data_IF_671455760795
#
_entry.id   IF_671455760795
#
_cell.length_a   1.000
_cell.length_b   1.000
_cell.length_c   1.000
_cell.angle_alpha   90.00
_cell.angle_beta   90.00
_cell.angle_gamma   90.00
#
_symmetry.space_group_name_H-M   'P 1'
#
loop_
_entity.id
_entity.type
_entity.pdbx_description
1 polymer ?
#
# COMPACT_ATOMS: atom_id res chain seq x y z
N UNK A 1 19.26 34.75 20.00
CA UNK A 1 19.39 35.23 18.80
C UNK A 1 20.42 33.78 18.20
N UNK A 2 21.73 33.57 18.63
CA UNK A 2 22.52 32.83 17.80
C UNK A 2 22.30 31.56 17.94
N UNK A 3 21.29 30.77 18.91
CA UNK A 3 20.86 29.39 19.38
C UNK A 3 19.23 29.29 18.58
N UNK A 4 18.89 30.62 18.22
CA UNK A 4 17.36 30.13 17.44
C UNK A 4 17.54 30.42 16.16
N UNK A 5 18.84 30.68 15.42
CA UNK A 5 19.18 30.61 13.81
C UNK A 5 19.70 28.97 13.44
N UNK A 6 20.38 28.72 14.62
CA UNK A 6 20.85 26.97 14.10
C UNK A 6 19.55 26.20 14.39
N UNK A 7 18.20 26.64 15.37
CA UNK A 7 17.17 25.42 15.40
C UNK A 7 16.52 25.81 13.61
N UNK A 8 16.12 27.02 13.73
CA UNK A 8 15.15 27.33 12.29
C UNK A 8 16.38 26.67 11.08
N UNK A 9 17.53 26.88 11.05
CA UNK A 9 18.17 25.91 9.67
C UNK A 9 18.04 24.56 10.08
N UNK A 10 17.95 23.96 11.45
CA UNK A 10 17.41 22.25 11.50
C UNK A 10 16.69 21.68 11.02
N UNK A 11 15.37 23.15 11.50
CA UNK A 11 13.84 22.61 10.99
C UNK A 11 13.61 22.54 9.37
N UNK A 12 14.77 23.58 8.85
CA UNK A 12 14.45 23.96 7.42
C UNK A 12 14.40 22.44 6.71
N UNK A 13 15.60 21.98 6.92
CA UNK A 13 16.37 20.77 6.32
C UNK A 13 15.55 19.59 6.57
N UNK A 14 15.28 19.36 8.11
CA UNK A 14 14.15 18.33 8.11
C UNK A 14 13.02 18.14 7.31
N UNK A 15 12.33 19.49 7.10
CA UNK A 15 11.28 19.66 6.27
C UNK A 15 11.77 19.62 4.66
N UNK A 16 12.99 19.83 4.22
CA UNK A 16 13.44 19.41 2.94
C UNK A 16 13.20 18.12 2.92
N UNK A 17 13.84 17.19 3.69
CA UNK A 17 13.97 15.59 3.78
C UNK A 17 12.61 14.99 3.38
N UNK A 18 11.58 15.65 4.31
CA UNK A 18 10.07 15.20 4.34
C UNK A 18 9.31 15.30 2.92
N UNK A 19 9.49 16.91 2.72
CA UNK A 19 9.31 16.83 0.84
C UNK A 19 10.23 15.75 -0.23
N UNK A 20 11.27 15.59 0.28
CA UNK A 20 11.95 14.62 -0.46
C UNK A 20 11.56 12.90 -1.01
N UNK A 21 11.40 12.66 0.38
CA UNK A 21 10.99 11.37 1.05
C UNK A 21 9.53 11.05 0.34
N UNK A 22 8.90 12.02 0.36
CA UNK A 22 7.40 11.54 -0.10
C UNK A 22 7.43 11.97 -1.78
N UNK A 23 8.36 12.94 -2.04
CA UNK A 23 8.66 12.84 -3.60
C UNK A 23 8.75 11.76 -4.14
N UNK A 24 9.87 10.71 -3.20
CA UNK A 24 10.52 9.78 -3.51
C UNK A 24 9.20 8.83 -3.93
N UNK A 25 8.63 8.66 -2.75
CA UNK A 25 7.27 7.70 -2.40
C UNK A 25 6.59 8.01 -3.41
N UNK A 26 6.05 9.24 -3.78
CA UNK A 26 4.88 9.25 -4.49
C UNK A 26 5.46 8.56 -6.51
N UNK A 27 6.71 9.04 -6.30
CA UNK A 27 7.33 8.74 -8.33
C UNK A 27 7.17 6.76 -7.74
N UNK A 28 7.75 6.41 -6.73
CA UNK A 28 7.98 4.71 -6.36
C UNK A 28 6.42 4.23 -6.66
N UNK A 29 5.18 4.88 -6.01
CA UNK A 29 4.33 4.42 -5.93
C UNK A 29 3.12 4.53 -6.55
N UNK A 30 3.36 5.81 -7.59
CA UNK A 30 2.18 6.14 -8.42
C UNK A 30 2.98 6.23 -10.19
N UNK A 31 2.19 6.60 -11.16
CA UNK A 31 3.06 6.62 -12.09
C UNK A 31 3.12 8.44 -12.87
N UNK A 32 3.08 9.27 -11.77
CA UNK A 32 2.92 10.80 -11.70
C UNK A 32 4.41 11.79 -11.60
N UNK A 33 4.71 12.23 -12.52
CA UNK A 33 5.95 12.87 -12.58
C UNK A 33 6.02 14.10 -11.89
N UNK A 34 6.73 13.14 -10.66
CA UNK A 34 6.84 14.28 -9.35
C UNK A 34 8.19 15.48 -9.71
N UNK A 35 8.14 16.20 -9.48
CA UNK A 35 9.52 17.36 -9.81
C UNK A 35 10.03 16.66 -8.37
N UNK A 36 11.47 16.05 -8.50
CA UNK A 36 12.56 15.73 -7.34
C UNK A 36 13.55 16.59 -7.75
N UNK A 37 14.37 17.22 -6.55
CA UNK A 37 15.80 17.51 -7.00
C UNK A 37 16.82 17.11 -7.63
N UNK A 38 17.24 17.26 -8.27
CA UNK A 38 18.31 17.11 -9.32
C UNK A 38 19.43 16.49 -8.04
N UNK A 39 19.49 15.46 -7.45
CA UNK A 39 20.40 14.46 -6.90
C UNK A 39 20.15 12.97 -7.08
N UNK A 40 21.61 12.55 -7.09
CA UNK A 40 21.45 11.01 -7.14
C UNK A 40 21.05 10.47 -5.88
N UNK A 41 20.08 8.72 -6.51
CA UNK A 41 19.64 8.29 -5.77
C UNK A 41 20.35 7.76 -4.90
N UNK A 42 20.58 7.91 -2.85
CA UNK A 42 21.41 7.17 -2.40
C UNK A 42 20.94 5.98 -1.74
N UNK A 43 21.87 5.16 -1.20
CA UNK A 43 21.76 3.93 -0.45
C UNK A 43 20.76 4.09 0.54
N UNK A 44 19.57 3.51 0.10
CA UNK A 44 18.19 4.05 1.63
C UNK A 44 17.91 4.75 1.84
N UNK A 45 17.65 6.05 0.70
CA UNK A 45 16.68 6.88 0.28
C UNK A 45 15.40 6.58 0.41
N UNK A 46 14.98 4.84 -0.56
CA UNK A 46 14.18 4.57 -0.47
C UNK A 46 13.39 3.92 0.56
N UNK A 47 14.33 3.09 1.23
CA UNK A 47 13.81 2.74 2.57
C UNK A 47 13.46 4.02 3.61
N UNK A 48 14.47 4.73 3.72
CA UNK A 48 13.59 6.07 4.41
C UNK A 48 12.04 6.77 4.21
N UNK A 49 12.03 6.63 2.43
CA UNK A 49 10.83 7.04 2.22
C UNK A 49 9.75 6.56 2.72
N UNK A 50 9.80 5.05 2.87
CA UNK A 50 8.58 4.31 3.84
C UNK A 50 8.26 4.79 4.30
N UNK A 51 8.79 5.57 5.26
CA UNK A 51 7.72 6.69 6.40
C UNK A 51 6.61 7.60 5.60
N UNK A 52 6.33 7.56 4.69
CA UNK A 52 5.58 8.57 3.81
C UNK A 52 4.89 7.68 2.95
N UNK A 53 4.67 6.57 2.75
CA UNK A 53 4.09 5.28 2.33
C UNK A 53 2.52 5.54 2.44
N UNK A 54 2.27 5.47 3.53
CA UNK A 54 1.00 5.81 4.37
C UNK A 54 0.20 7.09 3.42
N UNK A 55 0.87 8.33 3.64
CA UNK A 55 0.39 9.92 3.31
C UNK A 55 0.33 9.54 1.36
N UNK A 56 1.04 8.55 1.00
CA UNK A 56 1.05 8.63 -0.71
C UNK A 56 -0.26 7.53 -0.80
N UNK A 57 -0.50 6.65 -0.47
CA UNK A 57 -1.38 5.84 0.02
C UNK A 57 -2.80 6.09 0.12
N UNK A 58 -3.08 6.95 1.10
CA UNK A 58 -4.03 8.00 1.28
C UNK A 58 -4.67 8.77 0.47
N UNK A 59 -3.33 9.70 -0.83
CA UNK A 59 -3.46 10.78 -1.28
C UNK A 59 -3.94 9.88 -2.93
N UNK A 60 -3.96 8.47 -3.07
CA UNK A 60 -3.91 6.99 -4.15
C UNK A 60 -5.78 6.95 -3.74
N UNK A 61 -5.95 6.62 -2.67
CA UNK A 61 -7.33 6.74 -1.90
C UNK A 61 -8.13 7.39 -2.12
N UNK A 62 -7.51 9.00 -2.05
CA UNK A 62 -8.71 10.05 -2.17
C UNK A 62 -9.23 9.97 -3.56
N UNK A 63 -7.71 9.75 -4.39
CA UNK A 63 -8.44 10.11 -6.08
C UNK A 63 -9.41 8.78 -6.20
N UNK A 64 -9.12 7.83 -5.73
CA UNK A 64 -9.87 6.49 -6.27
C UNK A 64 -11.39 7.07 -6.09
N UNK A 65 -11.70 7.54 -4.62
CA UNK A 65 -12.92 7.97 -3.92
C UNK A 65 -13.74 9.26 -4.53
N UNK A 66 -12.81 10.27 -5.39
CA UNK A 66 -13.58 10.78 -5.78
C UNK A 66 -13.73 10.84 -7.31
N UNK A 67 -12.99 9.56 -7.76
CA UNK A 67 -13.81 9.54 -9.11
C UNK A 67 -15.32 8.28 -8.70
N UNK A 68 -14.96 7.78 -7.45
CA UNK A 68 -16.34 6.86 -6.93
C UNK A 68 -17.54 8.05 -6.54
N UNK A 69 -17.10 9.16 -6.41
CA UNK A 69 -17.95 9.89 -6.18
C UNK A 69 -18.37 11.17 -8.01
N UNK A 70 -17.86 10.86 -8.45
CA UNK A 70 -17.93 11.45 -9.96
C UNK A 70 -18.78 10.27 -10.52
N UNK A 71 -18.97 8.64 -10.52
CA UNK A 71 -19.44 7.79 -10.99
C UNK A 71 -20.57 7.91 -10.53
N UNK A 72 -21.16 8.15 -8.73
CA UNK A 72 -22.37 8.18 -8.29
C UNK A 72 -22.96 9.73 -8.97
N UNK A 73 -22.26 10.69 -9.05
CA UNK A 73 -22.92 11.87 -9.49
C UNK A 73 -23.89 11.70 -11.13
N UNK A 74 -23.12 10.59 -11.68
CA UNK A 74 -23.75 10.10 -12.76
C UNK A 74 -25.04 9.20 -12.70
N UNK A 75 -25.38 8.90 -11.29
CA UNK A 75 -25.98 7.76 -11.47
C UNK A 75 -25.61 6.54 -11.50
N UNK A 76 -24.57 6.36 -11.70
CA UNK A 76 -24.43 4.67 -11.97
C UNK A 76 -24.81 3.84 -10.65
N UNK A 77 -24.51 2.72 -10.77
CA UNK A 77 -24.96 1.62 -9.60
C UNK A 77 -23.48 1.76 -8.56
N UNK A 78 -23.63 1.70 -7.75
CA UNK A 78 -22.73 1.42 -6.19
C UNK A 78 -21.50 0.52 -6.71
N UNK A 79 -21.40 -0.48 -7.23
CA UNK A 79 -20.77 -1.48 -8.23
C UNK A 79 -20.24 -1.01 -8.96
N UNK A 80 -20.70 -0.45 -9.79
CA UNK A 80 -19.90 0.35 -11.26
C UNK A 80 -19.14 1.62 -10.52
N UNK A 81 -19.16 2.20 -9.62
CA UNK A 81 -18.67 3.24 -9.02
C UNK A 81 -17.69 2.69 -8.37
N UNK A 82 -17.40 1.37 -7.79
CA UNK A 82 -16.59 1.21 -6.95
C UNK A 82 -15.49 0.55 -8.00
N UNK A 83 -16.14 -0.13 -9.15
CA UNK A 83 -14.99 -0.77 -9.99
C UNK A 83 -14.38 0.39 -10.81
N UNK A 84 -14.89 1.69 -10.35
CA UNK A 84 -14.35 3.00 -11.33
C UNK A 84 -12.95 3.31 -10.73
N UNK A 85 -13.51 3.82 -9.23
CA UNK A 85 -12.31 4.10 -8.08
C UNK A 85 -11.15 3.00 -8.02
N UNK A 86 -11.49 2.02 -8.30
CA UNK A 86 -10.37 0.96 -7.72
C UNK A 86 -9.64 1.18 -9.27
N UNK A 87 -10.38 1.13 -10.40
CA UNK A 87 -9.75 1.14 -11.51
C UNK A 87 -8.85 2.75 -11.71
N UNK A 88 -9.47 3.36 -10.76
CA UNK A 88 -8.84 4.52 -10.97
C UNK A 88 -7.32 4.95 -10.21
N UNK A 89 -7.08 4.04 -9.05
CA UNK A 89 -6.27 3.73 -8.11
C UNK A 89 -5.36 2.67 -9.21
N UNK A 90 -5.39 1.24 -9.60
CA UNK A 90 -4.81 0.59 -10.71
C UNK A 90 -4.30 1.26 -11.30
N UNK A 91 -4.89 2.79 -11.91
CA UNK A 91 -4.23 3.16 -13.10
C UNK A 91 -3.51 4.39 -12.74
N UNK A 92 -3.72 4.76 -11.56
CA UNK A 92 -2.35 5.57 -10.74
C UNK A 92 -1.25 5.27 -10.23
N UNK A 93 -1.35 3.86 -10.02
CA UNK A 93 -0.06 3.33 -9.12
C UNK A 93 0.38 2.58 -10.40
N UNK A 94 -0.14 2.41 -11.46
CA UNK A 94 0.57 1.50 -12.84
C UNK A 94 -0.02 0.08 -12.56
N UNK A 95 -0.54 -0.43 -11.67
CA UNK A 95 -1.15 -1.89 -11.21
C UNK A 95 -0.07 -2.65 -10.18
N UNK A 96 0.72 -1.64 -10.02
CA UNK A 96 1.99 -1.82 -9.33
C UNK A 96 2.12 -3.50 -8.25
N UNK A 97 1.08 -2.81 -7.41
CA UNK A 97 0.81 -4.16 -6.25
C UNK A 97 -0.14 -5.40 -6.69
N UNK A 98 -1.03 -4.73 -7.62
CA UNK A 98 -1.78 -5.63 -8.11
C UNK A 98 -0.60 -6.91 -9.10
N UNK A 99 -0.30 -5.95 -9.72
CA UNK A 99 0.72 -7.20 -10.37
C UNK A 99 1.57 -8.20 -9.39
N UNK A 100 2.29 -7.73 -8.53
CA UNK A 100 2.65 -8.82 -7.18
C UNK A 100 2.36 -9.18 -6.89
N UNK A 101 0.89 -9.07 -6.81
CA UNK A 101 0.00 -10.13 -6.10
C UNK A 101 0.08 -10.96 -7.52
N UNK A 102 -0.58 -10.86 -8.46
CA UNK A 102 -0.59 -12.25 -9.33
C UNK A 102 0.57 -12.69 -9.70
N UNK A 103 1.69 -12.14 -9.71
CA UNK A 103 3.05 -12.74 -9.47
C UNK A 103 3.50 -13.64 -8.49
N UNK A 104 3.28 -13.25 -7.15
CA UNK A 104 3.41 -13.86 -5.85
C UNK A 104 2.51 -15.00 -6.36
N UNK A 105 1.41 -15.47 -6.38
CA UNK A 105 0.55 -16.30 -6.29
C UNK A 105 1.03 -17.11 -7.63
N UNK A 106 1.33 -16.74 -8.50
CA UNK A 106 1.43 -17.52 -9.88
C UNK A 106 2.97 -18.24 -9.40
N UNK A 107 3.45 -17.55 -8.77
CA UNK A 107 4.98 -17.98 -8.15
C UNK A 107 4.77 -19.06 -7.42
N UNK A 108 4.09 -18.86 -6.05
CA UNK A 108 3.52 -20.20 -5.61
C UNK A 108 3.10 -20.95 -5.51
N UNK A 109 2.39 -20.91 -6.81
CA UNK A 109 1.45 -22.18 -6.87
C UNK A 109 2.09 -22.72 -7.92
N UNK A 110 2.81 -21.93 -8.70
CA UNK A 110 3.31 -22.34 -10.00
C UNK A 110 4.79 -23.47 -9.88
N UNK A 111 5.51 -22.69 -9.21
CA UNK A 111 6.50 -23.24 -8.94
C UNK A 111 6.85 -24.04 -8.08
N UNK A 112 7.76 -25.31 -8.16
CA UNK A 112 7.96 -26.87 -7.09
C UNK A 112 9.37 -26.06 -6.27
N UNK A 113 10.07 -25.75 -7.01
CA UNK A 113 11.84 -25.11 -6.26
C UNK A 113 11.58 -23.33 -6.03
N UNK A 114 12.17 -23.24 -5.08
CA UNK A 114 12.17 -21.80 -4.52
C UNK A 114 13.32 -21.14 -6.33
N UNK A 115 14.28 -21.50 -6.62
CA UNK A 115 14.57 -20.82 -8.09
C UNK A 115 13.06 -21.40 -9.28
N UNK A 116 12.69 -21.87 -9.19
CA UNK A 116 11.47 -21.71 -10.60
C UNK A 116 10.39 -21.22 -10.01
N UNK A 117 9.87 -20.79 -8.51
CA UNK A 117 8.91 -19.62 -8.03
C UNK A 117 9.10 -18.53 -8.74
N UNK A 118 10.86 -18.16 -8.00
CA UNK A 118 11.51 -16.37 -8.85
C UNK A 118 11.81 -16.46 -9.88
N UNK A 119 11.64 -17.85 -10.81
CA UNK A 119 11.49 -17.44 -12.16
C UNK A 119 10.39 -17.24 -12.81
N UNK A 120 9.45 -17.35 -12.44
CA UNK A 120 8.12 -17.30 -12.63
C UNK A 120 7.45 -15.84 -12.34
N UNK A 121 7.95 -15.36 -11.26
CA UNK A 121 8.00 -14.04 -10.61
C UNK A 121 8.78 -12.82 -11.29
N UNK A 122 9.40 -13.33 -12.79
CA UNK A 122 9.75 -12.76 -13.31
C UNK A 122 9.50 -12.45 -15.04
N UNK A 123 8.97 -13.30 -15.14
CA UNK A 123 8.45 -13.88 -16.64
C UNK A 123 7.24 -12.70 -16.16
N UNK A 124 7.00 -11.83 -17.36
CA UNK A 124 5.93 -10.89 -17.87
C UNK A 124 4.65 -11.65 -17.96
N UNK A 125 5.13 -13.39 -18.48
CA UNK A 125 3.36 -13.60 -18.97
C UNK A 125 2.64 -14.21 -17.35
N UNK A 126 0.94 -13.95 -17.48
CA UNK A 126 0.22 -13.99 -16.03
C UNK A 126 -0.39 -14.97 -16.15
N UNK A 127 -0.26 -15.93 -15.23
CA UNK A 127 -0.53 -17.22 -15.22
C UNK A 127 -2.26 -17.24 -14.81
N UNK A 128 -2.42 -18.47 -14.96
CA UNK A 128 -4.10 -18.96 -14.11
C UNK A 128 -4.07 -18.62 -12.96
N UNK A 129 -3.61 -18.98 -12.19
CA UNK A 129 -3.96 -18.35 -10.36
C UNK A 129 -3.44 -16.83 -10.12
N UNK A 130 -2.85 -16.35 -10.82
CA UNK A 130 -2.68 -14.82 -11.23
C UNK A 130 -3.94 -14.31 -11.45
N UNK A 131 -4.49 -14.71 -12.33
CA UNK A 131 -5.82 -13.72 -13.16
C UNK A 131 -6.66 -14.17 -12.08
N UNK A 132 -7.23 -15.50 -11.19
CA UNK A 132 -7.76 -15.78 -9.89
C UNK A 132 -7.57 -14.70 -9.20
N UNK A 133 -6.22 -14.55 -8.53
CA UNK A 133 -5.93 -13.65 -7.53
C UNK A 133 -6.58 -12.59 -7.83
N UNK A 134 -6.14 -11.69 -9.41
CA UNK A 134 -6.75 -10.38 -9.48
C UNK A 134 -8.63 -10.54 -9.25
N UNK A 135 -9.07 -11.47 -9.73
CA UNK A 135 -10.50 -11.70 -9.75
C UNK A 135 -10.84 -11.46 -8.49
N UNK A 136 -10.17 -12.23 -7.88
CA UNK A 136 -11.06 -12.20 -6.26
C UNK A 136 -10.41 -11.04 -5.52
N UNK A 137 -9.32 -10.64 -5.93
CA UNK A 137 -8.65 -8.87 -5.11
C UNK A 137 -9.94 -7.86 -5.58
N UNK A 138 -9.84 -7.85 -6.65
CA UNK A 138 -10.65 -6.67 -6.98
C UNK A 138 -12.42 -6.95 -6.94
N UNK A 139 -12.81 -7.95 -6.96
CA UNK A 139 -13.93 -8.47 -6.90
C UNK A 139 -14.37 -8.42 -5.67
N UNK A 140 -13.85 -8.82 -4.49
CA UNK A 140 -14.33 -8.52 -3.14
C UNK A 140 -13.87 -7.13 -2.80
N UNK A 141 -12.87 -6.56 -2.94
CA UNK A 141 -12.99 -4.89 -3.07
C UNK A 141 -13.97 -4.26 -3.68
N UNK A 142 -14.65 -4.42 -4.84
CA UNK A 142 -15.74 -3.66 -5.40
C UNK A 142 -17.04 -4.31 -4.86
N UNK A 143 -17.08 -5.35 -4.05
CA UNK A 143 -18.81 -5.81 -3.87
C UNK A 143 -18.61 -5.27 -2.79
N UNK A 144 -17.61 -4.79 -1.32
CA UNK A 144 -17.62 -4.99 -0.55
C UNK A 144 -17.75 -3.25 -0.28
N UNK A 145 -17.01 -2.32 -1.14
CA UNK A 145 -17.20 -1.18 -0.92
C UNK A 145 -18.33 -0.25 -1.72
N UNK A 146 -18.85 -1.22 -2.78
CA UNK A 146 -20.68 -1.08 -3.08
C UNK A 146 -22.10 -1.27 -1.86
N UNK A 147 -21.19 -2.12 -0.94
CA UNK A 147 -21.93 -2.09 0.48
C UNK A 147 -21.97 -1.03 1.13
N UNK A 148 -21.41 -0.29 1.41
CA UNK A 148 -20.80 1.16 2.39
C UNK A 148 -22.09 1.63 2.32
N UNK A 149 -22.16 2.80 3.12
CA UNK A 149 -23.77 3.56 3.57
C UNK A 149 -23.64 4.51 2.34
N UNK A 150 -23.08 4.96 1.94
CA UNK A 150 -22.41 5.85 0.61
C UNK A 150 -21.36 6.58 -0.02
N UNK A 151 -21.07 7.32 -0.98
CA UNK A 151 -20.42 7.54 -1.91
C UNK A 151 -19.24 8.20 -0.74
N UNK A 152 -19.73 9.27 -0.13
CA UNK A 152 -18.73 9.81 0.78
C UNK A 152 -18.10 8.97 1.69
N UNK A 153 -18.89 8.01 2.65
CA UNK A 153 -18.23 7.19 3.43
C UNK A 153 -17.28 5.93 2.83
N UNK A 154 -17.75 5.84 1.31
CA UNK A 154 -16.56 5.12 0.52
C UNK A 154 -15.41 5.66 0.06
N UNK A 155 -15.45 7.39 -0.04
CA UNK A 155 -13.91 7.87 -0.32
C UNK A 155 -13.26 7.88 1.03
N UNK A 156 -14.23 7.72 2.39
CA UNK A 156 -12.97 8.07 3.60
C UNK A 156 -12.53 6.62 3.40
N UNK A 157 -13.42 5.30 3.40
CA UNK A 157 -12.94 4.10 3.65
C UNK A 157 -11.41 4.03 2.75
N UNK A 158 -11.64 4.24 1.23
CA UNK A 158 -10.46 4.20 0.43
C UNK A 158 -9.42 5.48 1.00
N UNK A 159 -9.68 5.97 1.25
CA UNK A 159 -8.25 6.58 2.23
C UNK A 159 -7.49 6.15 3.39
N UNK A 160 -8.59 5.90 4.14
CA UNK A 160 -8.27 4.84 5.30
C UNK A 160 -7.14 3.43 4.88
N UNK A 161 -8.20 2.97 3.54
CA UNK A 161 -7.16 2.01 3.65
C UNK A 161 -5.82 2.35 2.45
N UNK A 162 -6.07 3.27 1.77
CA UNK A 162 -4.79 3.64 0.89
C UNK A 162 -3.63 3.53 2.05
N UNK A 163 -3.95 4.38 3.40
CA UNK A 163 -3.02 4.58 4.52
C UNK A 163 -2.43 3.19 4.78
N UNK A 164 -3.61 2.44 5.61
CA UNK A 164 -3.55 1.06 6.36
C UNK A 164 -2.18 0.23 5.72
N UNK A 165 -3.10 -0.08 4.27
CA UNK A 165 -2.17 -1.10 3.58
C UNK A 165 -0.68 -0.49 3.00
N UNK A 166 -0.38 0.16 3.02
CA UNK A 166 1.06 1.25 2.59
C UNK A 166 1.94 0.52 4.06
N UNK A 167 1.64 1.36 5.23
CA UNK A 167 2.52 0.71 6.38
C UNK A 167 3.48 -0.62 6.21
N UNK A 168 2.85 -1.90 6.15
CA UNK A 168 2.90 -3.33 5.87
C UNK A 168 4.35 -3.13 5.50
N UNK A 169 4.54 -2.34 4.28
CA UNK A 169 5.84 -2.46 3.32
C UNK A 169 7.41 -2.02 4.46
N UNK A 170 7.03 -0.88 5.08
CA UNK A 170 8.21 -0.80 5.83
C UNK A 170 8.23 -2.13 6.63
N UNK A 171 7.24 -2.67 7.06
CA UNK A 171 7.30 -4.11 7.97
C UNK A 171 8.58 -4.98 7.28
N UNK A 172 7.66 -5.30 6.50
CA UNK A 172 7.98 -6.78 5.70
C UNK A 172 9.89 -6.24 5.92
N UNK A 173 10.12 -4.68 4.76
CA UNK A 173 11.32 -4.37 4.38
C UNK A 173 12.26 -4.87 5.40
N UNK A 174 11.76 -4.13 6.80
CA UNK A 174 12.77 -4.63 7.91
C UNK A 174 12.87 -5.58 8.64
N UNK A 175 12.17 -7.16 8.54
CA UNK A 175 11.69 -8.28 9.12
C UNK A 175 12.08 -9.41 8.32
N UNK A 176 12.06 -8.85 6.61
CA UNK A 176 12.95 -10.05 5.98
C UNK A 176 14.19 -9.75 5.19
N UNK A 177 14.97 -10.79 5.29
CA UNK A 177 15.62 -10.62 3.56
C UNK A 177 15.23 -10.77 2.39
N UNK A 178 15.83 -9.71 1.55
CA UNK A 178 15.64 -10.07 0.24
C UNK A 178 15.53 -11.25 -0.32
N UNK A 179 14.70 -12.32 -0.81
CA UNK A 179 15.08 -13.66 -1.14
C UNK A 179 15.80 -13.73 -2.75
N UNK A 180 16.17 -12.19 -3.60
CA UNK A 180 16.92 -11.96 -4.35
C UNK A 180 18.32 -10.49 -4.08
N UNK A 181 19.11 -11.26 -4.38
CA UNK A 181 20.08 -10.11 -4.09
C UNK A 181 20.45 -8.89 -5.36
N UNK A 182 19.24 -9.46 -6.95
CA UNK A 182 19.11 -8.58 -7.63
C UNK A 182 17.96 -8.02 -7.85
N UNK A 183 17.53 -6.83 -8.16
CA UNK A 183 16.23 -6.06 -8.11
C UNK A 183 16.07 -5.33 -7.39
N UNK A 184 14.92 -4.52 -7.43
CA UNK A 184 14.75 -3.54 -6.41
C UNK A 184 14.55 -3.36 -5.55
N UNK A 185 13.76 -5.35 -4.53
CA UNK A 185 13.90 -4.82 -3.57
C UNK A 185 15.42 -5.22 -2.68
N UNK A 186 16.41 -5.86 -3.31
CA UNK A 186 18.12 -5.97 -2.97
C UNK A 186 18.37 -4.63 -3.27
N UNK A 187 18.00 -3.56 -3.54
CA UNK A 187 18.51 -2.36 -3.58
C UNK A 187 17.85 -1.14 -2.93
N UNK A 188 16.79 -1.56 -2.37
CA UNK A 188 15.96 -0.69 -1.72
C UNK A 188 16.66 -0.35 0.01
N UNK A 189 17.55 -1.09 0.37
CA UNK A 189 18.47 -1.04 1.92
C UNK A 189 17.12 -1.55 2.84
N UNK A 190 17.21 -1.41 4.27
CA UNK A 190 16.58 -2.02 5.18
C UNK A 190 16.28 -0.23 5.87
N UNK A 191 15.02 -0.28 6.55
CA UNK A 191 14.73 1.05 7.10
C UNK A 191 15.20 0.83 8.50
N UNK A 192 15.04 2.20 8.70
CA UNK A 192 15.60 2.48 10.28
C UNK A 192 14.09 1.76 11.37
N UNK A 193 14.19 1.28 12.40
CA UNK A 193 13.21 1.07 12.95
C UNK A 193 11.82 2.35 13.70
N UNK A 194 12.82 3.43 13.55
CA UNK A 194 11.95 4.59 13.95
C UNK A 194 11.16 5.21 12.56
N UNK A 195 11.50 4.62 11.04
CA UNK A 195 10.90 4.80 10.07
C UNK A 195 9.40 4.01 9.90
N UNK A 196 9.79 2.55 10.40
CA UNK A 196 8.63 1.78 10.45
C UNK A 196 7.69 2.15 11.40
N UNK A 197 8.02 2.73 12.72
CA UNK A 197 7.05 3.09 13.54
C UNK A 197 6.38 4.45 13.08
N UNK A 198 7.15 4.98 12.24
CA UNK A 198 6.37 6.60 11.91
C UNK A 198 5.33 6.67 10.70
N UNK A 199 5.73 5.25 10.02
CA UNK A 199 4.64 4.74 8.75
C UNK A 199 3.67 4.44 9.61
N UNK A 200 3.48 3.49 10.64
CA UNK A 200 2.54 2.79 11.32
C UNK A 200 1.75 4.05 12.11
N UNK A 201 2.16 5.26 12.58
CA UNK A 201 1.80 5.79 13.09
C UNK A 201 1.21 6.98 12.30
N UNK A 202 1.42 7.29 11.15
CA UNK A 202 0.72 7.87 10.12
C UNK A 202 -0.30 7.30 9.34
N UNK A 203 -0.42 5.91 9.12
CA UNK A 203 -1.20 5.34 8.41
C UNK A 203 -2.42 5.30 9.63
N UNK A 204 -2.72 4.94 11.22
CA UNK A 204 -3.45 5.02 12.03
C UNK A 204 -3.73 6.80 12.51
N UNK A 205 -3.24 7.72 12.27
CA UNK A 205 -3.59 8.91 12.00
C UNK A 205 -4.57 9.10 11.07
N UNK A 206 -4.08 9.07 9.84
CA UNK A 206 -4.83 9.15 8.73
C UNK A 206 -6.11 8.58 8.90
N UNK A 207 -5.97 7.08 9.44
CA UNK A 207 -7.48 6.21 9.47
C UNK A 207 -7.99 6.93 10.40
N UNK A 208 -8.04 7.49 11.88
CA UNK A 208 -8.25 8.28 12.71
C UNK A 208 -9.03 9.65 12.24
N UNK A 209 -8.41 10.27 11.33
CA UNK A 209 -9.25 11.53 10.78
C UNK A 209 -10.06 10.97 9.69
N UNK A 210 -10.06 9.83 9.27
CA UNK A 210 -11.10 9.46 8.06
C UNK A 210 -12.38 9.11 8.58
N UNK A 211 -12.13 8.15 9.39
CA UNK A 211 -12.85 7.18 9.95
C UNK A 211 -13.59 7.92 11.37
N UNK A 212 -12.79 8.12 12.33
CA UNK A 212 -12.49 7.97 13.26
C UNK A 212 -13.93 8.96 14.01
N UNK A 213 -14.48 9.97 13.29
CA UNK A 213 -15.97 10.77 13.53
C UNK A 213 -17.36 10.04 13.31
N UNK A 214 -17.06 8.98 12.20
CA UNK A 214 -18.16 7.64 11.78
C UNK A 214 -18.66 6.92 12.90
N UNK A 215 -19.83 6.90 13.31
CA UNK A 215 -20.61 5.89 14.38
C UNK A 215 -20.41 4.21 14.30
N UNK A 216 -18.90 3.66 15.13
CA UNK A 216 -18.44 2.24 14.92
C UNK A 216 -16.73 3.21 14.40
N UNK A 217 -16.71 4.10 13.89
CA UNK A 217 -15.39 4.03 13.35
C UNK A 217 -14.11 3.63 13.71
N UNK A 218 -13.99 4.39 15.05
CA UNK A 218 -13.01 3.57 15.83
C UNK A 218 -12.94 2.06 16.25
N UNK A 219 -13.78 1.48 15.44
CA UNK A 219 -13.63 -0.09 16.03
C UNK A 219 -13.52 -0.97 14.76
N UNK A 220 -14.00 -0.27 13.59
CA UNK A 220 -13.38 -0.74 12.44
C UNK A 220 -12.19 -0.19 11.98
N UNK A 221 -11.53 0.72 12.05
CA UNK A 221 -9.70 1.34 12.88
C UNK A 221 -9.60 -0.13 13.55
N UNK A 222 -9.84 -0.32 14.46
CA UNK A 222 -8.97 -1.50 15.42
C UNK A 222 -9.09 -3.56 14.86
N UNK A 223 -10.11 -3.18 14.39
CA UNK A 223 -10.50 -3.96 13.13
C UNK A 223 -9.51 -4.70 11.70
N UNK A 224 -9.68 -3.31 11.30
CA UNK A 224 -8.75 -2.72 10.25
C UNK A 224 -6.56 -3.03 10.96
N UNK A 225 -6.74 -2.23 11.78
CA UNK A 225 -5.27 -2.62 11.98
C UNK A 225 -4.94 -4.36 12.36
N UNK A 226 -5.66 -5.39 13.49
CA UNK A 226 -5.96 -6.16 13.27
C UNK A 226 -5.51 -7.32 11.73
N UNK A 227 -6.77 -6.51 10.91
CA UNK A 227 -6.53 -7.47 9.53
C UNK A 227 -5.49 -7.01 9.03
N UNK A 228 -4.24 -6.19 9.15
CA UNK A 228 -3.33 -5.71 8.52
C UNK A 228 -2.04 -6.19 9.21
N UNK A 229 -2.09 -7.04 10.36
CA UNK A 229 -1.16 -7.41 11.36
C UNK A 229 -1.65 -8.93 10.89
N UNK A 230 -2.55 -9.75 10.51
CA UNK A 230 -2.58 -10.76 10.45
C UNK A 230 -2.57 -11.33 9.19
N UNK A 231 -2.49 -10.44 8.06
CA UNK A 231 -2.46 -10.47 6.56
C UNK A 231 -1.09 -10.32 6.26
N UNK A 232 0.02 -9.20 6.88
CA UNK A 232 1.15 -9.28 6.44
C UNK A 232 1.86 -9.75 7.47
N UNK A 233 1.31 -10.91 8.73
CA UNK A 233 2.33 -11.89 9.31
C UNK A 233 2.13 -13.23 8.31
N UNK A 234 0.62 -13.76 7.75
CA UNK A 234 0.71 -14.27 6.82
C UNK A 234 1.83 -14.46 6.02
N UNK A 235 1.35 -13.18 4.77
CA UNK A 235 2.14 -13.68 3.89
C UNK A 235 3.54 -13.48 4.22
N UNK A 236 4.15 -13.21 4.99
CA UNK A 236 5.90 -12.93 5.48
C UNK A 236 5.92 -14.38 5.36
N UNK A 237 5.53 -15.42 6.60
CA UNK A 237 5.69 -16.81 6.78
C UNK A 237 5.40 -17.51 5.72
N UNK A 238 4.54 -17.20 4.49
CA UNK A 238 4.07 -18.12 3.40
C UNK A 238 5.28 -17.11 2.67
N UNK A 239 5.88 -16.46 2.18
CA UNK A 239 7.17 -16.10 1.55
C UNK A 239 8.26 -16.20 2.26
N UNK A 240 8.87 -16.70 3.61
CA UNK A 240 9.79 -17.10 4.21
C UNK A 240 9.89 -18.58 3.50
N UNK A 241 8.55 -19.51 4.24
CA UNK A 241 8.51 -20.78 3.63
C UNK A 241 8.85 -21.15 2.14
N UNK A 242 8.08 -19.99 0.79
CA UNK A 242 8.08 -20.63 -0.39
C UNK A 242 9.64 -19.82 -1.24
N UNK A 243 9.89 -18.87 -0.57
CA UNK A 243 11.27 -18.14 -1.26
C UNK A 243 12.70 -17.57 -0.06
N UNK A 244 12.38 -18.13 0.80
CA UNK A 244 13.36 -17.32 1.98
C UNK A 244 13.29 -16.37 2.35
N UNK A 245 12.33 -15.43 1.87
CA UNK A 245 12.59 -13.68 2.10
C UNK A 245 11.29 -12.65 1.07
N UNK A 246 11.61 -11.63 0.94
CA UNK A 246 10.75 -11.06 0.35
C UNK A 246 11.13 -10.46 -1.13
N UNK A 247 10.20 -10.51 -2.44
CA UNK A 247 10.07 -9.44 -3.06
C UNK A 247 9.59 -7.95 -3.52
N UNK A 248 9.57 -7.43 -4.39
CA UNK A 248 8.86 -6.54 -4.68
C UNK A 248 7.56 -7.07 -4.95
N UNK A 249 7.31 -8.28 -5.54
CA UNK A 249 6.03 -8.79 -5.67
C UNK A 249 5.26 -9.26 -4.49
N UNK A 250 6.02 -10.02 -3.28
CA UNK A 250 5.35 -10.29 -2.45
C UNK A 250 5.09 -8.96 -1.52
N UNK A 251 6.00 -8.15 -1.58
CA UNK A 251 5.67 -6.18 -0.96
C UNK A 251 4.10 -5.84 -1.57
N UNK A 252 4.28 -6.38 -2.68
CA UNK A 252 2.62 -5.95 -3.47
C UNK A 252 1.87 -6.85 -2.91
N UNK A 253 2.12 -8.24 -3.01
CA UNK A 253 0.79 -9.27 -2.49
C UNK A 253 0.38 -8.97 -1.02
N UNK A 254 1.28 -8.44 0.29
CA UNK A 254 1.22 -7.95 1.34
C UNK A 254 0.06 -6.65 1.05
N UNK A 255 0.61 -5.66 0.08
CA UNK A 255 -0.65 -4.44 0.09
C UNK A 255 -1.78 -4.79 -0.19
N UNK A 256 -2.08 -6.14 -1.25
CA UNK A 256 -2.89 -5.81 -1.51
C UNK A 256 -4.16 -6.73 -0.50
N UNK A 257 -3.57 -7.99 0.09
CA UNK A 257 -4.02 -8.58 1.12
C UNK A 257 -4.57 -7.99 2.47
N UNK A 258 -3.36 -7.13 2.92
CA UNK A 258 -3.88 -6.05 3.53
C UNK A 258 -4.69 -5.39 3.20
N UNK A 259 -5.14 -4.60 2.56
CA UNK A 259 -6.01 -3.85 2.11
C UNK A 259 -7.69 -4.58 2.04
N UNK A 260 -7.69 -5.77 1.13
CA UNK A 260 -8.69 -6.43 1.47
C UNK A 260 -9.34 -6.82 3.06
N UNK A 261 -8.12 -7.09 3.54
CA UNK A 261 -7.90 -7.14 5.08
C UNK A 261 -8.93 -6.79 5.97
N UNK A 262 -8.27 -5.35 5.58
CA UNK A 262 -9.14 -3.83 6.40
C UNK A 262 -10.19 -3.72 5.73
N UNK A 263 -10.47 -3.90 4.57
CA UNK A 263 -11.85 -3.59 4.17
C UNK A 263 -13.08 -4.17 4.46
N UNK A 264 -12.59 -5.97 4.66
CA UNK A 264 -13.87 -6.89 5.45
C UNK A 264 -14.13 -6.38 6.88
N UNK A 265 -12.77 -6.27 7.32
CA UNK A 265 -13.25 -5.27 8.86
C UNK A 265 -14.01 -3.92 8.74
N UNK A 266 -13.55 -2.70 8.07
CA UNK A 266 -14.24 -1.57 7.71
C UNK A 266 -15.72 -2.06 7.76
N UNK A 267 -15.68 -2.40 6.23
CA UNK A 267 -17.10 -2.88 5.86
C UNK A 267 -18.20 -3.46 6.93
N UNK A 268 -17.43 -4.89 7.73
CA UNK A 268 -18.10 -5.65 8.81
C UNK A 268 -18.51 -4.70 9.69
N UNK A 269 -18.42 -3.19 10.24
CA UNK A 269 -19.02 -2.16 10.97
C UNK A 269 -19.73 -1.68 10.69
N UNK A 270 -19.29 -0.91 9.72
CA UNK A 270 -19.81 0.11 8.69
C UNK A 270 -20.83 0.25 7.93
N UNK A 271 -20.86 -1.13 7.21
CA UNK A 271 -22.06 -1.30 6.07
C UNK A 271 -23.65 -1.22 6.99
#
# INVERSE_FOLDING_TARGET
MALEGETFSEVKEQVRVWVYDLGLAATFLTRLPFPMPERDLETGDLSRAMRTYPIVGAGIGLVAGLVLIAASELNLAPLACAMLGLAAAALLTGALHEDGLADTVDGFAGGRTRAEKLKIMRDSHIGAFGVLALVFSVGIRAAILSGVPGPGTALLVLVALGALSRAPLAVIAIRLDPARKDGLSGTLGRPEPGHVITSAILATLISLLALGFLEGGAVAILWALLGVALATGLIAVVAIKQIGGHTGDVMGAVQQVSEIASLIAIGSVLA
#
